data_IF_360794947236
#
_entry.id   IF_360794947236
#
_cell.length_a   1.000
_cell.length_b   1.000
_cell.length_c   1.000
_cell.angle_alpha   90.00
_cell.angle_beta   90.00
_cell.angle_gamma   90.00
#
_symmetry.space_group_name_H-M   'P 1'
#
loop_
_entity.id
_entity.type
_entity.pdbx_description
1 polymer ?
#
# COMPACT_ATOMS: atom_id res chain seq x y z
N UNK A 1 -25.55 -6.77 36.20
CA UNK A 1 -24.13 -6.59 34.90
C UNK A 1 -24.39 -5.34 34.60
N UNK A 2 -23.11 -4.57 34.67
CA UNK A 2 -23.22 -3.32 33.86
C UNK A 2 -23.46 -3.33 33.17
N UNK A 3 -24.40 -2.34 32.24
CA UNK A 3 -24.88 -1.94 30.90
C UNK A 3 -23.07 -1.22 30.49
N UNK A 4 -22.79 -1.80 29.35
CA UNK A 4 -21.61 -1.37 28.36
C UNK A 4 -22.36 -0.34 27.22
N UNK A 5 -21.60 0.23 27.20
CA UNK A 5 -21.29 1.29 26.10
C UNK A 5 -21.41 0.95 24.51
N UNK A 6 -22.49 0.61 23.69
CA UNK A 6 -22.36 0.04 22.30
C UNK A 6 -22.21 1.06 21.42
N UNK A 7 -21.31 0.67 20.60
CA UNK A 7 -20.93 1.56 19.50
C UNK A 7 -21.78 1.21 17.47
N UNK A 8 -21.74 1.94 17.36
CA UNK A 8 -22.31 1.81 15.88
C UNK A 8 -21.32 1.19 15.02
N UNK A 9 -21.25 -0.04 14.07
CA UNK A 9 -20.30 -0.79 13.15
C UNK A 9 -21.08 -0.81 12.08
N UNK A 10 -20.48 -1.35 10.70
CA UNK A 10 -20.95 -1.62 9.45
C UNK A 10 -20.01 -2.75 9.04
N UNK A 11 -21.55 -3.96 8.18
CA UNK A 11 -20.78 -5.33 7.95
C UNK A 11 -21.77 -5.56 6.88
N UNK A 12 -20.44 -6.56 5.77
CA UNK A 12 -21.22 -6.61 4.66
C UNK A 12 -22.11 -7.53 4.36
N UNK A 13 -23.44 -7.80 4.32
CA UNK A 13 -24.46 -8.79 4.38
C UNK A 13 -25.18 -8.57 2.87
N UNK A 14 -25.89 -10.00 2.73
CA UNK A 14 -26.18 -10.40 1.49
C UNK A 14 -27.77 -10.14 1.23
N UNK A 15 -28.10 -9.09 0.68
CA UNK A 15 -29.46 -8.33 0.18
C UNK A 15 -29.86 -9.32 -1.05
N UNK A 16 -31.30 -9.25 -0.72
CA UNK A 16 -32.33 -10.80 -1.58
C UNK A 16 -32.35 -9.92 -2.63
N UNK A 17 -32.04 -8.12 -3.39
CA UNK A 17 -32.56 -7.20 -4.35
C UNK A 17 -30.99 -6.78 -4.76
N UNK A 18 -30.04 -6.32 -4.15
CA UNK A 18 -28.94 -5.42 -4.45
C UNK A 18 -27.91 -5.95 -4.23
N UNK A 19 -27.76 -7.34 -3.74
CA UNK A 19 -26.91 -8.28 -3.87
C UNK A 19 -25.87 -8.25 -2.62
N UNK A 20 -24.35 -7.86 -2.21
CA UNK A 20 -23.77 -7.20 -1.21
C UNK A 20 -23.87 -6.06 -0.64
N UNK A 21 -24.70 -5.53 0.19
CA UNK A 21 -24.80 -4.21 0.77
C UNK A 21 -24.08 -4.13 2.10
N UNK A 22 -23.76 -2.70 2.45
CA UNK A 22 -23.59 -2.33 3.73
C UNK A 22 -24.77 -2.62 4.80
N UNK A 23 -24.46 -3.10 6.23
CA UNK A 23 -25.72 -2.86 6.69
C UNK A 23 -25.16 -2.55 8.15
N UNK A 24 -25.67 -1.43 8.59
CA UNK A 24 -25.41 -0.65 10.06
C UNK A 24 -25.70 -1.61 11.47
N UNK A 25 -24.77 -1.97 12.08
CA UNK A 25 -25.44 -3.01 13.33
C UNK A 25 -25.27 -1.44 14.36
N UNK A 26 -26.27 -1.27 15.15
CA UNK A 26 -26.30 -0.32 16.02
C UNK A 26 -27.50 -0.99 17.30
N UNK A 27 -27.15 -0.04 18.06
CA UNK A 27 -27.66 0.05 19.79
C UNK A 27 -27.78 -1.59 20.31
N UNK A 28 -28.71 -2.52 20.51
CA UNK A 28 -28.28 -4.30 21.22
C UNK A 28 -27.44 -4.80 20.08
N UNK A 29 -27.02 -4.58 18.80
CA UNK A 29 -25.88 -5.23 17.43
C UNK A 29 -25.03 -4.85 17.51
N UNK A 30 -24.60 -3.42 18.26
CA UNK A 30 -23.76 -2.80 18.40
C UNK A 30 -22.43 -3.61 18.81
N UNK A 31 -21.09 -2.60 18.67
CA UNK A 31 -19.78 -3.10 18.77
C UNK A 31 -19.35 -2.93 20.46
N UNK A 32 -18.97 -3.27 21.18
CA UNK A 32 -18.77 -2.97 22.45
C UNK A 32 -16.84 -2.78 22.46
N UNK A 33 -16.29 -1.37 22.81
CA UNK A 33 -14.87 -1.31 23.04
C UNK A 33 -14.34 -2.27 24.03
N UNK A 34 -12.98 -2.59 23.85
CA UNK A 34 -12.59 -3.92 24.99
C UNK A 34 -11.04 -2.88 25.41
N UNK A 35 -10.94 -3.18 26.15
CA UNK A 35 -10.05 -2.08 26.89
C UNK A 35 -8.63 -3.22 27.27
N UNK A 36 -8.68 -4.72 27.05
CA UNK A 36 -7.49 -5.64 26.90
C UNK A 36 -6.27 -5.17 25.48
N UNK A 37 -5.06 -4.55 26.27
CA UNK A 37 -4.50 -4.47 24.93
C UNK A 37 -4.08 -5.62 23.98
N UNK A 38 -4.71 -5.47 22.67
CA UNK A 38 -4.29 -6.36 21.26
C UNK A 38 -2.98 -6.64 20.93
N UNK A 39 -2.06 -6.86 20.58
CA UNK A 39 -1.22 -6.97 19.78
C UNK A 39 -1.15 -7.91 18.65
N UNK A 40 -0.96 -7.32 17.58
CA UNK A 40 -0.92 -7.46 16.29
C UNK A 40 0.53 -9.05 16.02
N UNK A 41 0.09 -10.27 15.93
CA UNK A 41 1.25 -11.23 15.64
C UNK A 41 1.77 -11.26 14.37
N UNK A 42 2.85 -11.97 13.74
CA UNK A 42 4.02 -11.76 12.48
C UNK A 42 4.30 -13.45 12.81
N UNK A 43 4.01 -14.37 13.58
CA UNK A 43 4.65 -15.24 13.59
C UNK A 43 4.14 -16.70 12.76
N UNK A 44 3.55 -16.16 11.88
CA UNK A 44 2.71 -16.45 11.14
C UNK A 44 3.66 -16.69 9.29
N UNK A 45 4.18 -17.80 9.03
CA UNK A 45 4.60 -18.20 7.92
C UNK A 45 4.01 -17.67 6.75
N UNK A 46 4.87 -17.32 5.69
CA UNK A 46 4.12 -16.52 4.62
C UNK A 46 3.32 -17.65 3.46
N UNK A 47 1.87 -17.21 3.24
CA UNK A 47 1.24 -18.82 2.48
C UNK A 47 2.03 -19.46 1.19
N UNK A 48 2.54 -20.48 1.57
CA UNK A 48 3.18 -21.13 0.16
C UNK A 48 4.55 -21.59 0.89
N UNK A 49 5.47 -20.86 1.75
CA UNK A 49 6.48 -21.34 2.60
C UNK A 49 6.80 -22.46 3.21
N UNK A 50 7.23 -23.40 2.76
CA UNK A 50 7.54 -24.97 3.48
C UNK A 50 7.93 -24.68 4.99
N UNK A 51 7.37 -24.99 5.89
CA UNK A 51 7.71 -25.23 7.24
C UNK A 51 8.86 -25.86 7.03
N UNK A 52 10.01 -25.72 7.21
CA UNK A 52 11.34 -26.45 7.65
C UNK A 52 10.97 -27.10 8.93
N UNK A 53 10.86 -28.31 9.18
CA UNK A 53 10.91 -28.43 10.83
C UNK A 53 12.14 -28.09 11.47
N UNK A 54 11.19 -27.74 12.84
CA UNK A 54 12.10 -26.54 13.50
C UNK A 54 13.46 -27.28 14.28
N UNK A 55 14.47 -27.88 13.94
CA UNK A 55 15.68 -28.18 13.89
C UNK A 55 17.03 -27.30 13.57
N UNK A 56 16.90 -26.67 12.20
CA UNK A 56 17.47 -25.90 11.92
C UNK A 56 17.79 -24.39 11.78
N UNK A 57 17.33 -23.36 12.74
CA UNK A 57 17.45 -22.05 12.78
C UNK A 57 19.04 -21.89 13.20
N UNK A 58 19.80 -21.68 12.10
CA UNK A 58 21.62 -20.87 12.40
C UNK A 58 21.28 -19.77 13.64
N UNK A 59 22.33 -19.84 14.03
CA UNK A 59 22.86 -18.50 15.19
C UNK A 59 22.67 -17.40 14.34
N UNK A 60 22.74 -17.25 13.16
CA UNK A 60 23.00 -16.29 12.35
C UNK A 60 21.42 -15.60 12.38
N UNK A 61 19.93 -16.27 12.26
CA UNK A 61 19.35 -15.38 12.28
C UNK A 61 18.43 -15.08 13.26
N UNK A 62 19.13 -15.64 14.69
CA UNK A 62 19.48 -14.73 15.92
C UNK A 62 19.74 -13.59 16.00
N UNK A 63 20.54 -13.52 15.10
CA UNK A 63 21.49 -11.98 15.94
C UNK A 63 20.51 -10.99 14.68
N UNK A 64 20.47 -11.51 13.40
CA UNK A 64 19.64 -10.13 12.66
C UNK A 64 18.33 -9.78 13.20
N UNK A 65 17.48 -10.24 13.73
CA UNK A 65 16.46 -10.02 14.71
C UNK A 65 16.48 -9.23 15.63
N UNK A 66 18.01 -9.29 16.40
CA UNK A 66 17.95 -8.31 17.61
C UNK A 66 18.60 -7.35 17.32
N UNK A 67 19.34 -7.06 16.04
CA UNK A 67 19.95 -5.93 15.49
C UNK A 67 18.86 -4.96 15.02
N UNK A 68 17.68 -5.28 14.28
CA UNK A 68 16.37 -4.70 13.88
C UNK A 68 15.86 -4.18 14.95
N UNK A 69 15.56 -4.56 16.14
CA UNK A 69 14.85 -4.33 17.47
C UNK A 69 15.51 -3.06 18.28
N UNK A 70 17.23 -3.14 18.33
CA UNK A 70 17.72 -2.15 18.76
C UNK A 70 17.57 -0.55 18.18
N UNK A 71 17.50 -0.65 17.26
CA UNK A 71 17.17 0.63 16.46
C UNK A 71 16.11 1.36 16.84
N UNK A 72 14.53 1.12 17.56
CA UNK A 72 13.79 1.97 17.73
C UNK A 72 13.33 2.79 19.07
N UNK A 73 14.63 2.00 20.25
CA UNK A 73 14.38 2.60 21.43
C UNK A 73 14.68 4.16 21.57
N UNK A 74 15.03 4.87 20.87
CA UNK A 74 15.72 6.54 21.22
C UNK A 74 15.13 7.50 20.75
N UNK A 75 13.42 7.59 20.18
CA UNK A 75 13.08 9.06 19.29
C UNK A 75 10.86 9.50 20.50
N UNK A 76 11.43 8.46 21.17
CA UNK A 76 9.79 9.07 22.87
C UNK A 76 10.42 9.22 23.59
N UNK A 77 10.92 10.55 24.03
CA UNK A 77 10.98 10.66 25.65
C UNK A 77 10.66 12.31 25.23
N UNK A 78 9.52 12.69 26.26
CA UNK A 78 9.46 13.96 26.57
C UNK A 78 8.20 14.92 26.14
N UNK A 79 7.40 15.56 26.23
CA UNK A 79 6.80 16.31 26.67
C UNK A 79 5.22 16.15 27.06
N UNK A 80 5.10 16.47 28.57
CA UNK A 80 3.76 16.35 29.20
C UNK A 80 4.21 17.43 30.69
N UNK A 81 3.66 18.30 30.70
CA UNK A 81 3.51 19.92 31.38
C UNK A 81 2.31 20.47 31.42
N UNK A 82 0.89 20.45 31.88
CA UNK A 82 1.13 21.51 33.19
C UNK A 82 -0.30 21.00 33.35
N UNK A 83 -0.63 21.32 35.17
CA UNK A 83 -2.49 20.70 35.79
C UNK A 83 -3.16 22.02 35.82
N UNK A 84 -4.15 21.64 35.66
CA UNK A 84 -4.66 23.06 36.36
C UNK A 84 -5.69 22.03 37.20
N UNK A 85 -6.15 22.70 38.35
CA UNK A 85 -7.25 22.33 39.68
C UNK A 85 -8.42 22.72 38.60
N UNK A 86 -9.45 22.10 39.42
CA UNK A 86 -10.72 23.17 39.44
C UNK A 86 -11.62 21.84 40.34
N UNK A 87 -12.26 22.36 41.34
CA UNK A 87 -13.35 21.39 41.75
C UNK A 87 -14.20 22.33 41.40
N UNK A 88 -15.39 21.58 41.48
CA UNK A 88 -16.43 21.33 42.64
C UNK A 88 -18.26 20.98 41.91
N UNK A 89 -18.77 20.33 43.16
CA UNK A 89 -19.95 20.14 43.36
C UNK A 89 -20.62 18.35 42.64
N UNK A 90 -21.24 17.84 43.86
CA UNK A 90 -21.98 16.46 43.63
C UNK A 90 -22.72 16.69 42.90
N UNK A 91 -23.56 16.03 42.14
CA UNK A 91 -24.78 15.29 41.68
C UNK A 91 -24.80 14.19 40.94
N UNK A 92 -25.78 13.09 41.62
CA UNK A 92 -26.27 11.56 41.32
C UNK A 92 -25.77 10.96 40.99
N UNK A 93 -26.17 9.47 41.82
CA UNK A 93 -26.04 8.36 41.67
C UNK A 93 -26.15 7.68 40.09
N UNK A 94 -25.07 7.88 39.81
CA UNK A 94 -24.33 7.78 38.24
C UNK A 94 -24.46 5.93 38.28
N UNK A 95 -25.30 5.17 37.78
CA UNK A 95 -24.85 4.10 37.24
C UNK A 95 -23.34 4.31 36.05
N UNK A 96 -22.70 3.81 36.69
CA UNK A 96 -21.24 3.51 35.61
C UNK A 96 -21.41 2.46 34.75
N UNK A 97 -22.12 3.46 33.55
CA UNK A 97 -21.61 2.37 32.59
C UNK A 97 -20.53 2.82 32.03
N UNK A 98 -20.17 1.19 31.73
CA UNK A 98 -18.59 1.19 31.54
C UNK A 98 -18.61 1.28 30.17
N UNK A 99 -17.68 2.40 29.40
CA UNK A 99 -17.24 2.23 27.85
C UNK A 99 -17.12 1.23 27.63
N UNK A 100 -16.21 0.42 27.96
CA UNK A 100 -15.56 -0.87 27.61
C UNK A 100 -15.72 -1.98 28.09
N UNK A 101 -15.77 -3.19 27.54
CA UNK A 101 -15.38 -4.12 28.52
C UNK A 101 -13.78 -4.96 28.91
N UNK A 102 -13.47 -5.63 29.65
CA UNK A 102 -12.57 -6.18 30.08
C UNK A 102 -12.59 -7.81 29.84
N UNK A 103 -11.53 -8.17 28.82
CA UNK A 103 -11.70 -9.47 28.36
C UNK A 103 -9.85 -9.75 28.66
N UNK A 104 -10.17 -11.14 29.39
CA UNK A 104 -9.11 -12.22 29.92
C UNK A 104 -7.81 -12.27 28.98
N UNK A 105 -8.54 -12.99 27.44
CA UNK A 105 -8.13 -13.50 26.12
C UNK A 105 -8.58 -13.31 25.07
N UNK A 106 -7.97 -12.29 24.49
CA UNK A 106 -8.41 -11.76 23.25
C UNK A 106 -7.98 -13.24 22.01
N UNK A 107 -8.87 -13.42 20.75
CA UNK A 107 -8.17 -14.21 19.06
C UNK A 107 -7.27 -13.52 19.68
N UNK A 108 -6.00 -14.19 19.08
CA UNK A 108 -4.54 -13.39 18.14
C UNK A 108 -5.16 -12.78 16.86
N UNK A 109 -4.76 -12.18 16.56
CA UNK A 109 -4.80 -11.23 15.14
C UNK A 109 -3.36 -11.06 14.59
N UNK A 110 -3.50 -11.85 13.47
CA UNK A 110 -2.20 -12.22 12.20
C UNK A 110 -2.08 -11.32 11.44
N UNK A 111 -1.34 -10.05 11.09
CA UNK A 111 -1.05 -10.06 9.86
C UNK A 111 -1.68 -10.41 8.73
N UNK A 112 -1.64 -11.83 8.30
CA UNK A 112 -1.75 -12.66 7.59
C UNK A 112 -3.55 -12.98 7.47
N UNK A 113 -4.36 -12.37 8.16
CA UNK A 113 -5.88 -12.15 8.47
C UNK A 113 -6.51 -11.13 7.76
N UNK A 114 -5.40 -10.23 7.69
CA UNK A 114 -6.11 -9.02 6.46
C UNK A 114 -6.72 -9.56 5.36
N UNK A 115 -6.24 -9.95 4.57
CA UNK A 115 -6.85 -10.61 2.95
C UNK A 115 -8.15 -11.21 3.28
N UNK A 116 -7.88 -12.16 4.23
CA UNK A 116 -9.39 -12.81 4.50
C UNK A 116 -10.57 -11.72 5.12
N UNK A 117 -9.93 -10.51 5.54
CA UNK A 117 -11.33 -9.70 6.31
C UNK A 117 -11.43 -8.79 4.95
N UNK A 118 -10.56 -8.33 3.97
CA UNK A 118 -10.79 -7.97 3.03
C UNK A 118 -12.24 -8.46 1.87
N UNK A 119 -11.97 -9.51 1.90
CA UNK A 119 -12.58 -10.53 1.37
C UNK A 119 -14.00 -10.58 1.69
N UNK A 120 -14.50 -10.65 3.32
CA UNK A 120 -15.58 -10.62 4.12
C UNK A 120 -16.10 -8.95 3.22
N UNK A 121 -15.21 -8.25 3.50
CA UNK A 121 -15.81 -6.99 3.98
C UNK A 121 -16.29 -6.67 2.00
N UNK A 122 -15.88 -7.47 0.73
CA UNK A 122 -16.26 -7.07 0.11
C UNK A 122 -15.10 -6.02 -1.00
N UNK A 123 -13.72 -6.30 -0.80
CA UNK A 123 -13.05 -5.79 -1.49
C UNK A 123 -11.82 -7.24 -1.78
N UNK A 124 -12.47 -7.95 -2.66
CA UNK A 124 -11.77 -8.75 -3.54
C UNK A 124 -10.63 -8.34 -4.23
N UNK A 125 -10.09 -7.77 -4.94
CA UNK A 125 -9.50 -6.81 -5.70
C UNK A 125 -7.84 -6.58 -4.69
N UNK A 126 -8.43 -6.08 -3.76
CA UNK A 126 -7.49 -5.86 -2.76
C UNK A 126 -7.29 -6.81 -1.51
N UNK A 127 -7.74 -7.71 -1.59
CA UNK A 127 -7.36 -9.12 -1.04
C UNK A 127 -6.47 -9.86 -1.71
N UNK A 128 -6.84 -9.85 -2.98
CA UNK A 128 -5.68 -10.67 -3.86
C UNK A 128 -4.82 -9.86 -3.88
N UNK A 129 -4.19 -8.66 -3.86
CA UNK A 129 -3.11 -7.87 -3.95
C UNK A 129 -2.22 -8.14 -2.78
N UNK A 130 -3.11 -7.82 -1.71
CA UNK A 130 -2.27 -8.37 -0.46
C UNK A 130 -2.11 -9.78 -0.11
N UNK A 131 -2.83 -10.83 -0.67
CA UNK A 131 -2.24 -12.42 -0.46
C UNK A 131 -0.97 -12.37 -1.44
N UNK A 132 -0.88 -11.54 -2.80
CA UNK A 132 0.23 -11.88 -3.84
C UNK A 132 1.12 -11.18 -2.91
N UNK A 133 0.85 -9.87 -2.05
CA UNK A 133 2.38 -9.37 -1.74
C UNK A 133 2.94 -9.87 -0.12
N UNK A 134 1.60 -10.45 0.41
CA UNK A 134 2.32 -11.42 1.19
C UNK A 134 2.28 -12.68 1.27
N UNK A 135 2.91 -13.43 0.05
CA UNK A 135 3.24 -14.41 -0.49
C UNK A 135 4.49 -14.27 -1.28
N UNK A 136 4.78 -13.26 -1.44
CA UNK A 136 6.01 -12.76 -2.69
C UNK A 136 6.87 -12.78 -1.56
N UNK A 137 8.38 -13.30 -2.28
CA UNK A 137 9.70 -13.55 -1.58
C UNK A 137 9.88 -12.24 -1.38
N UNK A 138 10.92 -12.19 -0.31
CA UNK A 138 11.83 -11.00 -0.03
C UNK A 138 11.99 -9.92 -1.00
N UNK A 139 11.67 -8.50 -1.17
CA UNK A 139 12.07 -8.30 -2.51
C UNK A 139 12.88 -7.23 -2.07
N UNK A 140 14.21 -6.63 -2.73
CA UNK A 140 14.96 -5.54 -1.88
C UNK A 140 14.62 -4.59 -3.39
N UNK A 141 14.18 -3.59 -3.24
CA UNK A 141 14.49 -2.38 -3.81
C UNK A 141 15.58 -2.00 -4.58
N UNK A 142 16.01 -2.57 -6.04
CA UNK A 142 17.33 -2.02 -6.27
C UNK A 142 17.25 -1.19 -7.38
N UNK A 143 18.02 0.30 -7.39
CA UNK A 143 17.42 1.06 -8.10
C UNK A 143 18.15 0.40 -9.47
N UNK A 144 18.62 -0.39 -9.75
CA UNK A 144 19.40 -1.35 -10.89
C UNK A 144 17.72 -1.27 -11.93
N UNK A 145 18.10 -0.42 -12.97
CA UNK A 145 16.92 -0.77 -14.11
C UNK A 145 16.16 -2.08 -15.16
N UNK A 146 17.46 -3.15 -14.74
CA UNK A 146 17.62 -4.55 -14.70
C UNK A 146 17.00 -5.32 -13.97
N UNK A 147 16.67 -4.98 -13.11
CA UNK A 147 16.21 -5.92 -11.74
C UNK A 147 14.90 -6.40 -11.94
N UNK A 148 14.41 -7.77 -12.06
CA UNK A 148 13.01 -8.09 -12.61
C UNK A 148 12.19 -7.66 -11.03
N UNK A 149 11.51 -6.65 -11.09
CA UNK A 149 10.50 -6.47 -10.08
C UNK A 149 9.23 -6.89 -10.33
N UNK A 150 8.44 -7.53 -8.89
CA UNK A 150 7.51 -8.19 -9.44
C UNK A 150 6.29 -7.73 -9.37
N UNK A 151 6.67 -6.88 -10.82
CA UNK A 151 4.96 -6.28 -11.08
C UNK A 151 3.78 -7.19 -11.29
N UNK A 152 2.57 -6.66 -10.44
CA UNK A 152 1.70 -7.26 -11.32
C UNK A 152 0.62 -6.26 -12.31
N UNK A 153 0.92 -7.15 -13.89
CA UNK A 153 -0.03 -6.59 -14.60
C UNK A 153 -1.15 -7.09 -14.47
N UNK A 154 -1.69 -8.03 -13.89
CA UNK A 154 -3.23 -9.09 -13.85
C UNK A 154 -3.89 -8.63 -13.12
N UNK A 155 -3.82 -8.45 -11.63
CA UNK A 155 -4.63 -8.09 -10.67
C UNK A 155 -5.42 -6.64 -10.91
N UNK A 156 -5.18 -5.86 -11.43
CA UNK A 156 -5.37 -4.36 -11.58
C UNK A 156 -5.29 -3.92 -12.84
N UNK A 157 -6.05 -5.02 -13.57
CA UNK A 157 -6.45 -4.38 -15.26
C UNK A 157 -7.07 -2.93 -15.43
N UNK A 158 -6.94 -2.57 -16.22
CA UNK A 158 -7.24 -1.23 -17.20
C UNK A 158 -8.82 -1.34 -17.52
N UNK A 159 -9.44 -2.35 -18.09
CA UNK A 159 -10.66 -3.14 -17.84
C UNK A 159 -11.33 -2.83 -16.68
N UNK A 160 -10.82 -3.41 -15.67
CA UNK A 160 -11.34 -3.09 -13.84
C UNK A 160 -11.51 -1.91 -13.56
N UNK A 161 -10.16 -0.80 -13.76
CA UNK A 161 -10.27 0.20 -13.58
C UNK A 161 -11.33 1.10 -13.96
N UNK A 162 -11.73 0.69 -15.41
CA UNK A 162 -13.35 1.31 -15.99
C UNK A 162 -14.28 1.39 -15.45
N UNK A 163 -14.51 0.28 -15.00
CA UNK A 163 -15.48 -0.06 -13.62
C UNK A 163 -16.19 1.25 -12.90
N UNK A 164 -15.09 2.15 -12.68
CA UNK A 164 -15.30 3.26 -11.95
C UNK A 164 -15.28 3.97 -13.03
N UNK A 165 -16.75 5.13 -12.95
CA UNK A 165 -17.27 5.83 -13.80
C UNK A 165 -16.20 7.00 -13.92
N UNK A 166 -15.66 7.81 -13.31
CA UNK A 166 -14.56 8.74 -13.01
C UNK A 166 -12.93 8.61 -13.83
N UNK A 167 -13.15 7.19 -13.98
CA UNK A 167 -11.52 6.45 -14.48
C UNK A 167 -11.47 6.74 -15.86
N UNK A 168 -12.81 6.36 -16.59
CA UNK A 168 -13.23 6.29 -17.57
C UNK A 168 -12.92 8.00 -18.21
N UNK A 169 -13.39 8.52 -17.49
CA UNK A 169 -13.63 10.11 -17.75
C UNK A 169 -12.17 10.94 -17.81
N UNK A 170 -11.45 10.72 -16.82
CA UNK A 170 -10.37 10.83 -17.00
C UNK A 170 -9.25 10.13 -17.79
N UNK A 171 -9.29 8.91 -18.67
CA UNK A 171 -9.05 8.38 -19.44
C UNK A 171 -9.18 9.03 -21.20
N UNK A 172 -10.39 9.16 -20.89
CA UNK A 172 -10.71 9.98 -22.30
C UNK A 172 -10.44 11.42 -22.19
N UNK A 173 -10.66 11.67 -21.12
CA UNK A 173 -9.83 13.42 -20.62
C UNK A 173 -7.71 13.09 -21.36
N UNK A 174 -7.20 12.35 -20.70
CA UNK A 174 -5.81 12.39 -21.18
C UNK A 174 -5.68 12.39 -22.83
N UNK A 175 -6.27 11.11 -23.17
CA UNK A 175 -6.21 10.49 -24.72
C UNK A 175 -6.80 11.67 -25.90
N UNK A 176 -7.64 12.67 -25.53
CA UNK A 176 -8.41 13.33 -26.11
C UNK A 176 -7.70 14.83 -25.90
N UNK A 177 -7.11 14.99 -25.15
CA UNK A 177 -6.82 16.62 -24.90
C UNK A 177 -5.12 16.38 -24.06
N UNK A 178 -5.09 15.98 -22.86
CA UNK A 178 -3.63 15.86 -22.54
C UNK A 178 -2.57 15.04 -23.57
N UNK A 179 -2.60 14.09 -23.87
CA UNK A 179 -1.55 13.92 -24.73
C UNK A 179 -1.14 14.67 -26.22
N UNK A 180 -2.59 15.70 -26.61
CA UNK A 180 -2.28 16.90 -27.37
C UNK A 180 -1.61 18.20 -27.12
N UNK A 181 -1.76 18.08 -25.74
CA UNK A 181 -1.37 19.14 -24.56
C UNK A 181 0.17 20.06 -25.43
N UNK A 182 0.53 20.88 -25.69
CA UNK A 182 2.03 21.98 -26.20
C UNK A 182 2.89 21.04 -25.26
N UNK A 183 2.28 21.45 -23.59
CA UNK A 183 3.62 20.48 -22.52
C UNK A 183 3.96 18.71 -23.27
N UNK A 184 3.06 18.24 -23.52
CA UNK A 184 2.75 16.50 -24.46
C UNK A 184 3.96 17.20 -25.48
N UNK A 185 3.79 17.62 -26.41
CA UNK A 185 4.43 17.91 -27.80
C UNK A 185 5.97 18.23 -27.36
N UNK A 186 6.14 19.18 -26.49
CA UNK A 186 7.39 19.35 -26.35
C UNK A 186 8.05 18.43 -25.34
N UNK A 187 7.80 17.64 -24.59
CA UNK A 187 7.81 16.78 -23.69
C UNK A 187 8.33 15.40 -25.16
N UNK A 188 7.54 15.37 -25.85
CA UNK A 188 7.66 14.37 -26.61
C UNK A 188 8.98 14.73 -27.80
N UNK A 189 9.27 15.78 -28.61
CA UNK A 189 10.42 16.32 -29.35
C UNK A 189 11.53 16.67 -28.47
N UNK A 190 11.54 16.39 -27.22
CA UNK A 190 12.63 16.37 -26.34
C UNK A 190 13.28 14.91 -26.36
N UNK A 191 12.19 14.05 -25.82
CA UNK A 191 12.44 12.86 -25.99
C UNK A 191 12.96 11.86 -27.29
N UNK A 192 12.39 12.37 -28.80
CA UNK A 192 12.85 11.82 -29.86
C UNK A 192 14.00 12.67 -30.31
N UNK A 193 14.26 13.69 -30.02
CA UNK A 193 15.95 14.26 -30.26
C UNK A 193 16.47 13.75 -29.59
N UNK A 194 16.58 13.80 -28.18
CA UNK A 194 17.42 13.13 -27.10
C UNK A 194 17.57 11.43 -27.98
N UNK A 195 17.10 10.90 -28.40
CA UNK A 195 16.93 9.34 -29.07
C UNK A 195 17.63 9.59 -30.43
N UNK A 196 17.49 10.76 -31.43
CA UNK A 196 17.51 10.90 -32.91
C UNK A 196 19.32 11.48 -31.98
N UNK A 197 20.04 12.30 -31.15
CA UNK A 197 20.73 12.59 -31.04
C UNK A 197 21.89 11.45 -30.52
N UNK A 198 21.73 10.47 -29.71
CA UNK A 198 22.31 9.53 -29.32
C UNK A 198 22.34 8.39 -30.13
N UNK A 199 21.88 8.10 -31.48
CA UNK A 199 21.24 7.58 -32.32
C UNK A 199 22.77 7.90 -33.36
N UNK A 200 22.67 9.17 -33.13
CA UNK A 200 23.75 10.00 -34.41
C UNK A 200 24.83 10.19 -33.78
N UNK A 201 25.11 9.89 -32.38
CA UNK A 201 26.44 10.41 -31.80
C UNK A 201 26.95 8.57 -32.00
N UNK A 202 26.34 7.60 -31.59
CA UNK A 202 26.89 6.11 -31.71
C UNK A 202 26.68 6.01 -33.31
N UNK A 203 25.81 6.13 -33.99
CA UNK A 203 26.50 6.18 -35.36
C UNK A 203 27.88 6.48 -36.30
N UNK A 204 27.58 7.84 -35.56
CA UNK A 204 29.00 9.04 -35.98
C UNK A 204 30.51 8.26 -35.42
N UNK A 205 30.19 7.87 -34.25
CA UNK A 205 31.69 6.80 -33.47
C UNK A 205 31.56 5.92 -35.05
N UNK A 206 30.79 5.24 -36.15
CA UNK A 206 31.42 4.37 -36.92
C UNK A 206 31.24 4.78 -38.74
N UNK A 207 30.95 5.72 -38.78
CA UNK A 207 30.16 6.64 -39.97
C UNK A 207 31.41 7.81 -39.71
N UNK A 208 32.89 7.82 -40.50
CA UNK A 208 33.59 8.71 -40.89
C UNK A 208 32.63 9.73 -42.49
N UNK A 209 31.87 10.55 -41.56
CA UNK A 209 31.56 11.89 -42.54
C UNK A 209 32.31 12.66 -42.57
N UNK A 210 33.18 12.60 -43.48
CA UNK A 210 34.42 13.19 -43.83
C UNK A 210 33.92 13.79 -45.28
N UNK A 211 33.34 14.83 -45.72
CA UNK A 211 33.08 14.97 -47.30
C UNK A 211 34.15 15.69 -47.86
N UNK A 212 34.72 15.34 -48.38
CA UNK A 212 35.69 15.82 -49.23
C UNK A 212 35.23 16.93 -50.45
N UNK A 213 35.54 17.91 -50.03
CA UNK A 213 35.09 19.05 -50.89
C UNK A 213 36.53 19.48 -51.88
N UNK A 214 37.37 19.20 -51.61
CA UNK A 214 38.25 19.18 -52.62
C UNK A 214 38.06 19.11 -54.08
N UNK A 215 37.49 18.29 -54.21
CA UNK A 215 36.88 18.42 -55.91
C UNK A 215 36.32 19.65 -56.48
N UNK A 216 35.65 20.23 -55.92
CA UNK A 216 34.75 21.26 -55.95
C UNK A 216 35.25 22.82 -55.49
N UNK A 217 36.87 23.01 -54.98
CA UNK A 217 37.47 24.23 -55.32
C UNK A 217 38.46 24.36 -56.16
N UNK A 218 38.31 23.46 -57.49
CA UNK A 218 39.13 23.58 -58.45
C UNK A 218 38.76 24.35 -59.33
N UNK A 219 38.07 25.68 -59.19
CA UNK A 219 38.23 26.87 -60.00
C UNK A 219 37.93 27.77 -59.53
N UNK A 220 38.54 28.69 -58.81
CA UNK A 220 38.20 30.21 -58.11
C UNK A 220 39.64 30.62 -58.67
N UNK A 221 39.32 31.32 -60.08
CA UNK A 221 41.13 32.12 -60.59
C UNK A 221 39.95 32.82 -61.67
#
# INVERSE_FOLDING_TARGET
MAEVKKIPYYTMKRSIFRGKVWKENDGLEGAVAINTPQKISYNRCAPGQVVLKPTERSKEQRMAQQTEAGGKRSLTEVKNNKPSSGETKPSKPYTLERDAEDKEKLPEFDLQDIPLAMDKIGWPTAAKIAKRWFASPKHIYNDQPSSVQPIDDTTVTLKWAFKYGSVAEKFNELIEEKIHSEKAIAGAKQKILKHVKNKFDDSSSAANLSFDTSPWIGDIR
#
